data_IF_313374198151
#
_entry.id   IF_313374198151
#
_cell.length_a   1.000
_cell.length_b   1.000
_cell.length_c   1.000
_cell.angle_alpha   90.00
_cell.angle_beta   90.00
_cell.angle_gamma   90.00
#
_symmetry.space_group_name_H-M   'P 1'
#
loop_
_entity.id
_entity.type
_entity.pdbx_description
1 polymer ?
#
# COMPACT_ATOMS: atom_id res chain seq x y z
N UNK A 1 52.05 -35.79 -19.81
CA UNK A 1 51.90 -36.18 -18.06
C UNK A 1 51.85 -35.15 -17.40
N UNK A 2 50.79 -35.43 -16.12
CA UNK A 2 50.09 -34.21 -15.50
C UNK A 2 49.09 -33.53 -15.84
N UNK A 3 48.23 -33.09 -14.83
CA UNK A 3 47.21 -34.38 -13.69
C UNK A 3 46.37 -33.35 -12.95
N UNK A 4 44.87 -34.10 -13.40
CA UNK A 4 43.66 -33.69 -13.44
C UNK A 4 43.71 -33.55 -12.20
N UNK A 5 43.29 -32.89 -10.66
CA UNK A 5 42.51 -33.06 -9.76
C UNK A 5 41.21 -32.70 -9.72
N UNK A 6 40.26 -33.59 -9.63
CA UNK A 6 39.11 -33.71 -9.28
C UNK A 6 38.89 -33.23 -7.78
N UNK A 7 37.78 -31.83 -7.04
CA UNK A 7 37.84 -31.66 -5.77
C UNK A 7 36.26 -31.36 -5.71
N UNK A 8 34.90 -32.08 -5.02
CA UNK A 8 33.88 -32.26 -4.50
C UNK A 8 34.06 -31.30 -3.65
N UNK A 9 32.68 -30.80 -3.14
CA UNK A 9 32.59 -30.27 -1.93
C UNK A 9 33.32 -28.63 -1.67
N UNK A 10 32.35 -27.61 -1.49
CA UNK A 10 31.74 -26.16 -1.21
C UNK A 10 30.01 -26.03 -0.89
N UNK A 11 30.15 -26.85 0.16
CA UNK A 11 29.01 -26.48 1.62
C UNK A 11 28.99 -25.19 1.40
N UNK A 12 27.40 -24.89 1.62
CA UNK A 12 27.12 -23.56 2.70
C UNK A 12 27.51 -23.05 3.19
N UNK A 13 28.11 -21.98 3.55
CA UNK A 13 28.38 -20.97 4.97
C UNK A 13 27.11 -21.32 5.84
N UNK A 14 27.95 -21.83 7.31
CA UNK A 14 27.06 -22.25 8.11
C UNK A 14 26.18 -21.45 8.77
N UNK A 15 24.72 -21.85 9.42
CA UNK A 15 24.05 -22.03 10.04
C UNK A 15 24.49 -22.11 11.25
N UNK A 16 24.28 -21.44 12.68
CA UNK A 16 25.24 -21.73 14.22
C UNK A 16 24.03 -21.00 14.74
N UNK A 17 22.93 -21.49 15.32
CA UNK A 17 22.01 -21.04 16.52
C UNK A 17 23.31 -21.38 17.74
N UNK A 18 23.15 -20.89 18.89
CA UNK A 18 23.19 -21.63 20.57
C UNK A 18 22.09 -20.25 21.04
N UNK A 19 21.20 -20.72 22.00
CA UNK A 19 20.68 -20.07 22.92
C UNK A 19 21.39 -20.16 24.58
N UNK A 20 21.23 -18.83 24.94
CA UNK A 20 20.76 -18.98 26.44
C UNK A 20 21.58 -18.76 27.55
N UNK A 21 21.26 -17.43 28.65
CA UNK A 21 21.79 -17.29 29.92
C UNK A 21 23.11 -17.32 30.23
N UNK A 22 23.27 -15.81 30.54
CA UNK A 22 24.21 -15.50 32.00
C UNK A 22 23.74 -14.15 32.28
N UNK A 23 23.72 -13.81 33.72
CA UNK A 23 23.51 -12.27 33.91
C UNK A 23 25.26 -12.41 34.64
N UNK A 24 25.57 -11.19 34.35
CA UNK A 24 26.70 -10.16 35.27
C UNK A 24 27.60 -9.44 34.06
N UNK A 25 27.49 -7.91 34.14
CA UNK A 25 28.35 -6.66 33.78
C UNK A 25 27.95 -6.22 35.17
N UNK A 26 28.78 -5.87 36.19
CA UNK A 26 29.26 -5.29 37.33
C UNK A 26 29.72 -3.81 36.93
N UNK A 27 28.94 -2.88 36.01
CA UNK A 27 29.39 -1.77 35.65
C UNK A 27 30.16 -1.05 37.94
N UNK A 28 31.20 -1.02 37.67
CA UNK A 28 31.89 -0.16 39.12
C UNK A 28 31.25 1.74 38.94
N UNK A 29 30.43 1.48 39.96
CA UNK A 29 30.55 2.73 41.41
C UNK A 29 31.75 3.52 41.11
N UNK A 30 31.85 4.70 40.34
CA UNK A 30 32.86 5.45 41.08
C UNK A 30 32.07 6.60 41.08
N UNK A 31 31.52 7.02 42.52
CA UNK A 31 31.32 8.21 43.01
C UNK A 31 32.79 9.06 43.17
N UNK A 32 32.75 10.33 42.34
CA UNK A 32 33.51 11.80 42.69
C UNK A 32 33.35 11.84 44.64
N UNK A 33 34.05 11.63 45.52
CA UNK A 33 33.84 12.24 46.48
C UNK A 33 34.61 14.24 46.09
N UNK A 34 33.89 14.98 46.52
CA UNK A 34 34.67 16.56 46.58
C UNK A 34 34.53 16.81 48.27
N UNK A 35 35.30 17.02 48.41
CA UNK A 35 35.85 17.85 49.85
C UNK A 35 36.07 19.01 49.25
N UNK A 36 35.25 20.28 49.67
CA UNK A 36 35.64 21.36 49.62
C UNK A 36 34.89 22.02 50.58
N UNK A 37 35.29 22.57 51.86
CA UNK A 37 34.99 23.29 52.80
C UNK A 37 35.28 24.29 52.78
N UNK A 38 34.76 25.97 51.90
CA UNK A 38 35.35 27.22 51.74
C UNK A 38 33.99 28.07 52.01
N UNK A 39 33.09 28.33 52.98
CA UNK A 39 32.34 29.62 53.24
C UNK A 39 32.57 30.86 52.23
N UNK A 40 31.52 30.77 51.43
CA UNK A 40 30.99 32.58 51.35
C UNK A 40 29.47 32.49 50.91
N UNK A 41 28.54 34.00 50.95
CA UNK A 41 27.26 33.78 51.22
C UNK A 41 26.89 33.79 49.92
N UNK A 42 26.57 32.81 49.15
CA UNK A 42 26.09 32.69 47.54
C UNK A 42 24.86 32.02 47.42
N UNK A 43 24.03 32.81 47.27
CA UNK A 43 22.18 32.08 46.73
C UNK A 43 22.34 30.44 46.37
N UNK A 44 22.03 29.96 47.62
CA UNK A 44 21.65 28.60 47.55
C UNK A 44 20.43 27.76 46.18
N UNK A 45 21.02 27.48 45.55
CA UNK A 45 20.20 26.86 43.76
C UNK A 45 19.77 25.97 44.42
N UNK A 46 18.69 25.33 44.73
CA UNK A 46 18.12 24.48 45.10
C UNK A 46 17.34 23.45 43.93
N UNK A 47 18.10 22.92 42.95
CA UNK A 47 18.29 21.83 42.05
C UNK A 47 17.09 20.95 42.52
N UNK A 48 15.66 20.92 42.11
CA UNK A 48 14.89 19.83 42.26
C UNK A 48 14.82 19.17 41.34
N UNK A 49 15.08 17.69 41.42
CA UNK A 49 15.47 16.72 40.23
C UNK A 49 13.89 15.93 40.78
N UNK A 50 12.46 15.84 40.45
CA UNK A 50 11.71 15.11 40.03
C UNK A 50 11.84 14.09 39.57
N UNK A 51 11.86 12.61 40.23
CA UNK A 51 11.71 11.35 39.95
C UNK A 51 10.46 10.89 39.48
N UNK A 52 9.81 11.65 37.89
CA UNK A 52 8.95 11.06 37.37
C UNK A 52 9.56 10.37 36.49
N UNK A 53 8.99 9.52 35.88
CA UNK A 53 9.27 9.15 34.74
C UNK A 53 8.30 9.61 33.56
N UNK A 54 8.75 11.08 32.66
CA UNK A 54 8.14 11.49 31.96
C UNK A 54 7.40 10.30 30.75
N UNK A 55 6.81 10.71 30.25
CA UNK A 55 6.76 9.99 28.85
C UNK A 55 7.30 10.66 27.72
N UNK A 56 9.01 9.84 27.09
CA UNK A 56 9.51 10.44 26.42
C UNK A 56 8.65 11.06 25.01
N UNK A 57 8.47 12.15 24.52
CA UNK A 57 7.83 12.91 23.68
C UNK A 57 8.56 12.99 22.83
N UNK A 58 8.59 13.33 21.24
CA UNK A 58 8.98 13.77 20.15
C UNK A 58 9.07 15.25 20.02
N UNK A 59 7.84 15.87 20.93
CA UNK A 59 8.13 17.14 21.50
C UNK A 59 9.21 17.35 22.22
N UNK A 60 9.26 16.51 23.04
CA UNK A 60 10.63 16.84 24.20
C UNK A 60 11.69 17.24 23.38
N UNK A 61 11.96 15.58 22.76
CA UNK A 61 13.15 15.28 21.83
C UNK A 61 13.15 16.90 21.24
N UNK A 62 12.64 17.02 19.99
CA UNK A 62 12.97 18.69 19.29
C UNK A 62 12.94 19.80 19.92
N UNK A 63 12.44 20.41 21.43
CA UNK A 63 12.64 20.88 22.68
C UNK A 63 14.17 21.04 23.13
N UNK A 64 14.45 19.74 22.58
CA UNK A 64 16.04 19.48 23.33
C UNK A 64 16.92 19.51 22.37
N UNK A 65 16.83 19.27 21.09
CA UNK A 65 17.49 19.55 19.83
C UNK A 65 17.66 21.12 19.32
N UNK A 66 16.16 21.48 19.11
CA UNK A 66 16.37 23.59 19.07
C UNK A 66 17.27 23.76 20.25
N UNK A 67 17.28 23.65 21.25
CA UNK A 67 17.93 24.54 22.51
C UNK A 67 19.62 24.07 22.33
N UNK A 68 20.24 22.95 22.28
CA UNK A 68 21.15 22.42 21.86
C UNK A 68 21.74 23.47 20.34
N UNK A 69 21.02 22.79 19.28
CA UNK A 69 21.50 24.13 18.51
C UNK A 69 21.48 25.74 18.61
N UNK A 70 20.53 26.36 19.32
CA UNK A 70 20.86 27.44 19.95
C UNK A 70 22.05 27.76 20.79
N UNK A 71 22.40 26.88 21.55
CA UNK A 71 23.41 27.00 22.17
C UNK A 71 24.96 26.48 21.62
N UNK A 72 24.95 25.69 20.14
CA UNK A 72 26.21 25.45 19.12
C UNK A 72 26.24 27.00 18.55
N UNK A 73 24.98 27.72 18.04
CA UNK A 73 25.09 28.91 17.55
C UNK A 73 25.58 29.50 17.56
N UNK A 74 25.58 30.17 19.51
CA UNK A 74 26.06 31.22 19.94
C UNK A 74 27.54 31.33 19.70
N UNK A 75 27.86 32.85 19.17
CA UNK A 75 29.41 32.99 19.24
C UNK A 75 29.77 32.60 20.39
N UNK A 76 31.49 32.19 20.43
CA UNK A 76 32.31 32.06 21.17
C UNK A 76 32.37 33.07 21.74
N UNK A 77 31.63 33.83 23.50
CA UNK A 77 32.17 34.82 23.91
C UNK A 77 33.16 35.23 24.97
N UNK A 78 34.28 36.11 24.59
CA UNK A 78 34.97 35.90 25.92
C UNK A 78 33.99 36.76 26.80
N UNK A 79 34.34 36.39 28.25
CA UNK A 79 34.54 36.96 29.63
C UNK A 79 32.76 36.44 29.65
N UNK A 80 32.07 35.51 30.17
CA UNK A 80 30.77 35.19 30.39
C UNK A 80 30.58 35.61 32.32
N UNK A 81 29.95 36.43 32.26
CA UNK A 81 29.69 36.93 33.64
C UNK A 81 28.44 36.37 34.34
N UNK A 82 27.82 36.14 35.93
CA UNK A 82 26.83 35.74 35.94
C UNK A 82 25.56 36.44 35.62
N UNK A 83 25.52 38.05 35.57
CA UNK A 83 24.43 38.63 35.04
C UNK A 83 23.92 38.12 33.95
N UNK A 84 24.68 37.60 32.73
CA UNK A 84 24.32 37.17 31.53
C UNK A 84 23.72 35.33 31.71
N UNK A 85 23.68 34.89 32.71
CA UNK A 85 22.78 33.82 32.54
C UNK A 85 21.63 33.77 32.64
N UNK A 86 20.55 34.72 32.94
CA UNK A 86 19.19 35.16 32.78
C UNK A 86 19.01 35.52 31.46
N UNK A 87 19.77 36.16 30.84
CA UNK A 87 19.06 36.38 29.13
C UNK A 87 19.92 35.32 28.16
N UNK A 88 20.89 34.76 28.53
CA UNK A 88 21.54 33.08 28.22
C UNK A 88 20.30 31.89 27.95
N UNK A 89 19.38 31.65 29.08
CA UNK A 89 18.83 31.22 29.65
C UNK A 89 17.89 31.31 28.65
N UNK A 90 16.85 32.41 28.73
CA UNK A 90 15.87 33.08 27.75
C UNK A 90 15.91 32.85 26.35
N UNK A 91 16.96 32.95 25.88
CA UNK A 91 17.51 32.89 24.45
C UNK A 91 17.54 31.21 24.18
N UNK A 92 17.71 30.29 24.85
CA UNK A 92 17.92 28.92 24.70
C UNK A 92 16.38 28.45 24.60
N UNK A 93 16.26 28.48 25.90
CA UNK A 93 14.43 28.17 26.32
C UNK A 93 13.01 29.05 26.09
N UNK A 94 13.61 30.19 24.72
CA UNK A 94 12.57 30.62 23.73
C UNK A 94 11.58 29.33 23.34
N UNK A 95 9.72 29.57 23.88
CA UNK A 95 9.31 29.05 23.69
C UNK A 95 9.25 28.55 22.47
N UNK A 96 8.76 27.55 21.61
CA UNK A 96 8.59 26.99 20.71
C UNK A 96 7.53 26.83 20.57
N UNK A 97 7.09 27.40 19.63
CA UNK A 97 5.47 27.16 18.57
C UNK A 97 5.79 25.71 18.25
N UNK A 98 4.68 24.94 18.37
CA UNK A 98 4.13 23.90 17.48
C UNK A 98 2.97 23.95 17.51
N UNK A 99 2.91 23.88 15.80
CA UNK A 99 1.59 23.99 14.68
C UNK A 99 0.77 22.53 15.23
N UNK A 100 -0.29 22.49 15.65
CA UNK A 100 -1.17 21.17 15.34
C UNK A 100 -1.56 21.28 13.54
N UNK A 101 -1.16 20.86 13.25
CA UNK A 101 -1.44 20.06 11.87
C UNK A 101 -2.92 19.56 12.23
N UNK A 102 -4.06 20.12 12.36
CA UNK A 102 -5.21 18.83 12.09
C UNK A 102 -5.70 18.29 10.72
N UNK A 103 -4.97 17.51 10.38
CA UNK A 103 -5.58 16.98 8.89
C UNK A 103 -6.81 16.79 8.74
N UNK A 104 -7.18 17.52 7.62
CA UNK A 104 -8.59 17.32 7.14
C UNK A 104 -8.64 15.97 6.64
N UNK A 105 -9.28 15.10 7.66
CA UNK A 105 -9.56 13.47 6.92
C UNK A 105 -10.41 13.70 5.77
N UNK A 106 -9.07 13.55 4.75
CA UNK A 106 -9.17 12.95 3.39
C UNK A 106 -9.80 11.60 3.87
N UNK A 107 -11.07 11.06 3.31
CA UNK A 107 -11.80 9.91 3.56
C UNK A 107 -11.11 9.07 2.89
N UNK A 108 -10.36 7.96 3.63
CA UNK A 108 -9.71 6.72 2.76
C UNK A 108 -10.12 6.32 1.84
N UNK A 109 -9.45 6.00 1.21
CA UNK A 109 -9.95 5.60 -0.10
C UNK A 109 -10.51 3.97 -0.33
N UNK A 110 -11.82 3.41 -0.56
CA UNK A 110 -12.25 2.10 -0.55
C UNK A 110 -11.40 1.09 -0.76
N UNK A 111 -10.82 1.74 -2.02
CA UNK A 111 -9.81 0.30 -2.72
C UNK A 111 -8.19 1.49 -3.10
N UNK A 112 -7.39 1.16 -2.69
CA UNK A 112 -5.72 1.90 -3.51
C UNK A 112 -5.94 0.65 -4.35
N UNK A 113 -5.24 1.60 -5.43
CA UNK A 113 -4.51 0.98 -6.61
C UNK A 113 -2.90 0.72 -6.54
N UNK A 114 -2.90 -0.64 -6.96
CA UNK A 114 -1.54 -1.18 -6.61
C UNK A 114 -0.67 -0.82 -8.24
N UNK A 115 -1.28 -2.19 -8.95
CA UNK A 115 -0.34 -2.47 -10.59
C UNK A 115 -1.07 -2.38 -11.56
N UNK A 116 -0.87 -2.39 -12.58
CA UNK A 116 -1.71 -2.79 -13.73
C UNK A 116 -1.23 -4.12 -14.42
N UNK A 117 -2.02 -4.93 -15.00
CA UNK A 117 -1.25 -6.03 -15.63
C UNK A 117 -1.93 -6.75 -16.86
N UNK A 118 -1.54 -6.72 -18.22
CA UNK A 118 -2.38 -7.15 -19.53
C UNK A 118 -2.16 -8.65 -19.52
N UNK A 119 -3.27 -8.73 -19.98
CA UNK A 119 -4.09 -10.36 -20.11
C UNK A 119 -4.90 -10.66 -21.43
N UNK A 120 -4.17 -11.42 -22.11
CA UNK A 120 -5.50 -11.79 -23.24
C UNK A 120 -6.31 -12.91 -22.33
N UNK A 121 -7.65 -12.49 -22.86
CA UNK A 121 -8.72 -13.56 -22.44
C UNK A 121 -9.59 -14.25 -23.74
N UNK A 122 -9.86 -15.38 -22.88
CA UNK A 122 -11.31 -16.36 -23.83
C UNK A 122 -12.09 -16.48 -22.99
N UNK A 123 -13.26 -16.46 -23.21
CA UNK A 123 -14.08 -17.65 -22.67
C UNK A 123 -14.18 -18.91 -22.49
N UNK A 124 -14.90 -20.14 -22.09
CA UNK A 124 -14.61 -21.25 -22.15
C UNK A 124 -14.57 -21.94 -23.29
N UNK A 125 -15.31 -21.33 -24.40
CA UNK A 125 -15.44 -21.94 -25.35
C UNK A 125 -14.91 -21.10 -26.76
N UNK A 126 -13.62 -20.49 -25.98
CA UNK A 126 -12.71 -20.27 -26.71
C UNK A 126 -13.17 -18.73 -27.73
N UNK A 127 -14.43 -17.96 -27.01
CA UNK A 127 -14.55 -16.65 -27.89
C UNK A 127 -13.68 -15.48 -27.08
N UNK A 128 -13.40 -14.44 -28.19
CA UNK A 128 -12.48 -13.84 -27.64
C UNK A 128 -13.32 -12.28 -27.69
N UNK A 129 -12.89 -11.32 -26.87
CA UNK A 129 -13.46 -9.94 -26.67
C UNK A 129 -12.90 -9.31 -28.11
N UNK A 130 -13.90 -9.16 -28.83
CA UNK A 130 -13.45 -7.27 -29.92
C UNK A 130 -14.52 -6.32 -29.89
N UNK A 131 -13.52 -5.02 -29.74
CA UNK A 131 -14.25 -3.91 -29.97
C UNK A 131 -14.82 -3.67 -31.05
N UNK A 132 -16.36 -3.78 -31.80
CA UNK A 132 -16.78 -3.72 -32.55
C UNK A 132 -17.76 -2.40 -33.20
N UNK A 133 -17.98 -1.52 -32.04
CA UNK A 133 -17.71 0.02 -31.96
C UNK A 133 -17.25 0.39 -30.59
N UNK A 134 -17.17 1.99 -30.31
CA UNK A 134 -16.59 2.71 -29.58
C UNK A 134 -16.77 2.32 -28.58
N UNK A 135 -18.10 1.76 -28.08
CA UNK A 135 -18.55 0.92 -26.71
C UNK A 135 -18.82 0.07 -26.87
N UNK A 136 -18.93 -1.04 -27.62
CA UNK A 136 -19.54 -2.18 -27.47
C UNK A 136 -18.39 -2.92 -27.86
N UNK A 137 -18.02 -4.18 -26.78
CA UNK A 137 -17.31 -5.50 -26.61
C UNK A 137 -18.42 -6.51 -27.48
N UNK A 138 -17.86 -7.36 -28.37
CA UNK A 138 -18.76 -8.52 -28.71
C UNK A 138 -17.48 -9.43 -28.30
N UNK A 139 -18.07 -11.24 -28.34
CA UNK A 139 -17.72 -12.12 -27.98
C UNK A 139 -17.67 -12.80 -29.34
N UNK A 140 -16.41 -13.39 -29.92
CA UNK A 140 -16.51 -14.09 -31.04
C UNK A 140 -15.53 -15.03 -30.95
N UNK A 141 -15.36 -16.75 -31.72
CA UNK A 141 -14.07 -16.94 -32.27
C UNK A 141 -13.53 -16.08 -33.56
N UNK A 142 -12.66 -15.83 -33.41
CA UNK A 142 -11.39 -15.69 -34.94
C UNK A 142 -10.35 -16.07 -35.15
N UNK A 143 -10.39 -16.47 -36.70
CA UNK A 143 -9.56 -16.98 -37.12
C UNK A 143 -8.85 -16.43 -38.23
N UNK A 144 -7.57 -16.78 -38.47
CA UNK A 144 -6.48 -16.50 -39.40
C UNK A 144 -5.95 -14.70 -39.29
N UNK A 145 -5.77 -14.14 -40.19
CA UNK A 145 -5.41 -12.64 -40.17
C UNK A 145 -6.10 -12.21 -39.35
N UNK A 146 -7.36 -12.16 -38.33
CA UNK A 146 -8.17 -11.40 -37.79
C UNK A 146 -7.95 -11.14 -36.17
N UNK A 147 -6.88 -12.05 -35.89
CA UNK A 147 -6.70 -12.23 -34.56
C UNK A 147 -6.07 -10.82 -34.13
N UNK A 148 -5.64 -9.88 -34.55
CA UNK A 148 -4.94 -8.48 -34.51
C UNK A 148 -6.02 -8.00 -33.97
N UNK A 149 -7.44 -7.83 -34.23
CA UNK A 149 -8.76 -7.32 -33.17
C UNK A 149 -8.97 -7.75 -31.84
N UNK A 150 -8.18 -8.95 -31.63
CA UNK A 150 -8.48 -9.53 -30.07
C UNK A 150 -7.95 -8.35 -28.71
N UNK A 151 -8.93 -8.16 -28.10
CA UNK A 151 -8.76 -7.19 -26.93
C UNK A 151 -8.05 -7.51 -25.83
N UNK A 152 -7.20 -7.25 -25.47
CA UNK A 152 -6.53 -7.40 -24.35
C UNK A 152 -7.03 -6.54 -23.41
N UNK A 153 -6.98 -7.29 -21.96
CA UNK A 153 -7.56 -6.41 -20.99
C UNK A 153 -6.16 -5.78 -19.81
N UNK A 154 -6.54 -5.08 -19.98
CA UNK A 154 -5.06 -4.39 -18.57
C UNK A 154 -5.78 -3.97 -17.22
N UNK A 155 -5.70 -5.18 -16.00
CA UNK A 155 -6.37 -5.09 -15.08
C UNK A 155 -5.32 -4.76 -14.33
N UNK A 156 -6.20 -3.81 -13.51
CA UNK A 156 -6.08 -3.10 -12.44
C UNK A 156 -6.13 -3.39 -11.26
N UNK A 157 -5.26 -4.05 -10.75
CA UNK A 157 -5.21 -4.65 -8.86
C UNK A 157 -5.51 -3.59 -8.08
N UNK A 158 -6.34 -3.99 -7.30
CA UNK A 158 -6.47 -3.38 -6.39
C UNK A 158 -6.42 -3.77 -4.92
N UNK A 159 -6.05 -3.02 -3.58
CA UNK A 159 -6.13 -3.88 -1.93
C UNK A 159 -7.63 -3.14 -1.11
N UNK A 160 -8.11 -3.79 -1.00
CA UNK A 160 -9.30 -3.65 0.16
C UNK A 160 -8.97 -2.32 0.81
N UNK A 161 -9.65 -1.78 1.91
CA UNK A 161 -8.82 -1.03 2.92
C UNK A 161 -8.71 -1.89 3.91
N UNK A 162 -10.45 -2.53 4.41
CA UNK A 162 -10.52 -3.60 5.54
C UNK A 162 -10.48 -4.61 5.40
N UNK A 163 -9.78 -5.61 6.09
CA UNK A 163 -10.02 -7.14 6.35
C UNK A 163 -11.24 -7.77 6.05
N UNK A 164 -12.23 -6.97 5.39
CA UNK A 164 -13.93 -7.20 5.67
C UNK A 164 -12.93 -8.37 4.13
N UNK A 165 -13.07 -9.27 4.55
CA UNK A 165 -12.60 -10.18 4.00
C UNK A 165 -11.35 -11.15 4.38
N UNK A 166 -11.33 -12.08 5.51
CA UNK A 166 -9.89 -12.59 5.79
C UNK A 166 -9.37 -13.12 5.31
N UNK A 167 -8.11 -12.97 5.72
CA UNK A 167 -7.02 -13.91 4.67
C UNK A 167 -7.79 -14.99 3.89
N UNK A 168 -7.71 -15.03 2.57
CA UNK A 168 -8.37 -16.40 1.83
C UNK A 168 -9.81 -16.27 1.29
N UNK A 169 -10.53 -15.08 1.12
CA UNK A 169 -11.72 -15.15 0.25
C UNK A 169 -11.68 -15.67 -0.95
N UNK A 170 -10.07 -15.30 -2.04
CA UNK A 170 -10.09 -15.57 -2.83
C UNK A 170 -10.63 -14.96 -4.10
N UNK A 171 -11.07 -13.33 -3.55
CA UNK A 171 -11.86 -12.57 -4.41
C UNK A 171 -10.27 -11.41 -4.25
N UNK A 172 -10.29 -11.09 -6.17
CA UNK A 172 -9.42 -10.14 -6.07
C UNK A 172 -9.92 -8.46 -6.54
N UNK A 173 -10.03 -7.38 -6.08
CA UNK A 173 -10.54 -6.54 -6.62
C UNK A 173 -9.86 -5.86 -7.43
N UNK A 174 -10.49 -5.52 -9.15
CA UNK A 174 -9.64 -5.44 -10.39
C UNK A 174 -10.61 -4.03 -10.82
N UNK A 175 -10.06 -3.33 -12.03
CA UNK A 175 -10.57 -2.83 -12.53
C UNK A 175 -10.29 -3.33 -14.01
N UNK A 176 -11.17 -3.91 -15.00
CA UNK A 176 -10.85 -4.04 -16.64
C UNK A 176 -10.86 -2.84 -17.34
N UNK A 177 -10.07 -2.46 -17.82
CA UNK A 177 -9.54 -1.58 -18.72
C UNK A 177 -9.59 -2.46 -20.09
N UNK A 178 -9.65 -1.56 -21.14
CA UNK A 178 -9.42 -1.98 -22.94
C UNK A 178 -8.21 -1.84 -23.24
N UNK A 179 -6.81 -2.65 -23.31
CA UNK A 179 -5.48 -2.12 -23.97
C UNK A 179 -5.14 -1.46 -24.78
N UNK A 180 -4.89 -0.30 -24.40
CA UNK A 180 -4.53 1.02 -26.55
C UNK A 180 -5.94 1.46 -26.12
N UNK A 181 -6.99 1.22 -25.79
CA UNK A 181 -8.35 2.70 -25.00
C UNK A 181 -8.20 2.94 -23.63
N UNK A 182 -8.91 4.33 -23.52
CA UNK A 182 -9.11 5.14 -22.73
C UNK A 182 -10.54 4.77 -21.77
N UNK A 183 -10.59 2.98 -22.17
CA UNK A 183 -11.68 2.66 -21.96
C UNK A 183 -11.75 1.78 -20.55
N UNK A 184 -12.58 1.38 -20.26
CA UNK A 184 -12.72 1.00 -18.72
C UNK A 184 -14.47 0.18 -18.81
N UNK A 185 -14.71 -0.98 -18.23
CA UNK A 185 -16.07 -1.72 -18.15
C UNK A 185 -16.33 -1.57 -16.48
N UNK A 186 -17.49 -0.93 -16.51
CA UNK A 186 -18.01 -0.58 -15.30
C UNK A 186 -19.48 -1.13 -15.58
N UNK A 187 -20.52 -1.29 -14.30
CA UNK A 187 -21.82 -1.57 -14.14
C UNK A 187 -22.45 -0.45 -14.16
N UNK A 188 -23.53 -0.37 -14.46
CA UNK A 188 -24.74 0.35 -14.71
C UNK A 188 -25.94 0.30 -14.08
N UNK A 189 -27.10 1.00 -13.49
CA UNK A 189 -28.28 0.15 -13.15
C UNK A 189 -29.02 1.20 -14.76
N UNK A 190 -29.24 0.38 -15.91
CA UNK A 190 -30.33 0.99 -16.80
C UNK A 190 -31.77 0.34 -16.73
N UNK A 191 -32.38 1.59 -16.89
CA UNK A 191 -34.00 1.14 -15.83
C UNK A 191 -34.00 0.52 -14.69
N UNK A 192 -34.66 -0.90 -15.11
CA UNK A 192 -34.85 -1.83 -13.54
C UNK A 192 -33.40 -2.31 -13.42
N UNK A 193 -32.25 -3.22 -14.77
CA UNK A 193 -31.22 -3.94 -14.24
C UNK A 193 -30.35 -3.32 -14.57
N UNK A 194 -29.10 -4.24 -13.59
CA UNK A 194 -27.87 -3.50 -14.00
C UNK A 194 -27.31 -4.32 -15.68
N UNK A 195 -26.48 -3.05 -16.11
CA UNK A 195 -26.00 -3.51 -17.67
C UNK A 195 -24.45 -3.01 -17.24
N UNK A 196 -23.86 -4.08 -18.42
CA UNK A 196 -21.90 -3.60 -19.10
C UNK A 196 -22.23 -2.84 -19.48
N UNK A 197 -21.39 -1.39 -19.43
CA UNK A 197 -21.26 -0.88 -20.15
C UNK A 197 -19.61 -0.52 -20.35
N UNK A 198 -18.87 0.34 -21.59
CA UNK A 198 -17.81 1.14 -21.55
C UNK A 198 -17.65 2.35 -21.43
N UNK A 199 -16.84 3.22 -20.44
CA UNK A 199 -16.84 4.46 -19.85
C UNK A 199 -15.20 5.22 -20.34
N UNK A 200 -15.53 5.90 -20.66
CA UNK A 200 -13.82 6.65 -20.38
C UNK A 200 -13.49 7.10 -19.42
N UNK A 201 -12.41 6.42 -19.01
CA UNK A 201 -11.88 6.58 -17.50
C UNK A 201 -11.18 6.63 -17.56
N UNK A 202 -10.35 7.34 -16.16
CA UNK A 202 -8.73 7.34 -15.52
C UNK A 202 -9.06 6.91 -14.12
N UNK A 203 -8.82 5.56 -14.15
CA UNK A 203 -9.37 4.54 -13.11
C UNK A 203 -8.25 4.02 -12.14
N UNK A 204 -6.77 4.72 -12.66
CA UNK A 204 -5.53 4.22 -12.24
C UNK A 204 -5.05 4.89 -11.31
N UNK A 205 -5.68 4.90 -10.35
CA UNK A 205 -5.75 5.81 -8.83
C UNK A 205 -6.64 5.13 -7.51
N UNK A 206 -6.32 5.45 -6.55
CA UNK A 206 -7.37 5.36 -5.37
C UNK A 206 -8.47 5.29 -5.56
N UNK A 207 -9.57 4.42 -5.46
CA UNK A 207 -11.08 4.40 -5.44
C UNK A 207 -11.69 5.04 -4.07
N UNK A 208 -12.03 6.18 -4.64
CA UNK A 208 -12.76 6.87 -2.61
C UNK A 208 -13.91 7.31 -2.59
N UNK A 209 -14.94 7.05 -3.82
CA UNK A 209 -16.53 6.92 -3.72
C UNK A 209 -16.79 5.65 -3.80
N UNK A 210 -18.31 5.46 -3.34
CA UNK A 210 -19.12 4.44 -3.85
C UNK A 210 -19.50 4.30 -5.09
N UNK A 211 -19.35 5.67 -5.74
CA UNK A 211 -20.23 5.99 -6.97
C UNK A 211 -18.89 5.10 -8.08
N UNK A 212 -17.55 5.79 -7.57
CA UNK A 212 -16.27 5.02 -8.30
C UNK A 212 -16.15 3.29 -7.82
N UNK A 213 -17.14 2.82 -7.25
CA UNK A 213 -16.85 1.14 -7.27
C UNK A 213 -18.05 0.42 -8.31
N UNK A 214 -18.58 1.21 -9.44
CA UNK A 214 -18.67 0.87 -10.35
C UNK A 214 -18.44 0.08 -11.37
N UNK A 215 -17.16 0.48 -11.15
CA UNK A 215 -15.27 0.33 -12.07
C UNK A 215 -14.84 -0.98 -11.43
N UNK A 216 -15.30 -1.74 -9.89
CA UNK A 216 -14.89 -2.41 -9.57
C UNK A 216 -15.53 -3.98 -9.77
N UNK A 217 -14.62 -4.87 -10.15
CA UNK A 217 -14.79 -6.30 -10.37
C UNK A 217 -14.49 -7.06 -9.25
N UNK A 218 -14.76 -8.10 -8.53
CA UNK A 218 -13.63 -9.06 -8.05
C UNK A 218 -13.45 -10.31 -9.18
N UNK A 219 -12.28 -10.41 -9.04
CA UNK A 219 -11.49 -11.54 -9.81
C UNK A 219 -11.67 -12.72 -9.21
N UNK A 220 -12.43 -13.85 -9.51
CA UNK A 220 -12.36 -14.94 -8.26
C UNK A 220 -11.63 -15.88 -9.22
N UNK A 221 -10.06 -16.33 -8.87
CA UNK A 221 -9.67 -17.31 -9.82
C UNK A 221 -10.15 -18.73 -8.88
N UNK A 222 -10.19 -19.60 -10.10
CA UNK A 222 -9.78 -21.42 -9.74
C UNK A 222 -8.96 -22.05 -9.96
N UNK A 223 -8.27 -22.20 -9.33
CA UNK A 223 -7.07 -22.83 -9.18
C UNK A 223 -6.62 -24.26 -10.02
N UNK A 224 -7.46 -24.98 -9.56
CA UNK A 224 -7.97 -26.72 -10.41
C UNK A 224 -7.93 -26.37 -11.65
N UNK A 225 -9.09 -25.52 -12.36
CA UNK A 225 -9.40 -25.35 -13.54
C UNK A 225 -8.42 -24.51 -14.39
N UNK A 226 -7.98 -23.50 -13.68
CA UNK A 226 -7.14 -22.52 -14.48
C UNK A 226 -7.88 -21.11 -14.78
N UNK A 227 -9.61 -21.48 -14.50
CA UNK A 227 -10.43 -20.35 -14.68
C UNK A 227 -10.74 -19.45 -13.79
N UNK A 228 -11.56 -18.33 -14.59
CA UNK A 228 -11.20 -17.21 -13.83
C UNK A 228 -13.14 -16.29 -14.30
N UNK A 229 -13.87 -15.90 -12.78
CA UNK A 229 -14.86 -15.46 -13.16
C UNK A 229 -14.81 -14.13 -12.46
N UNK A 230 -15.47 -12.87 -12.81
CA UNK A 230 -15.56 -11.40 -13.00
C UNK A 230 -16.73 -11.17 -12.22
N UNK A 231 -17.14 -10.69 -10.98
CA UNK A 231 -18.40 -10.56 -9.96
C UNK A 231 -18.09 -8.93 -10.20
N UNK A 232 -19.19 -7.96 -10.20
CA UNK A 232 -19.34 -6.97 -9.62
C UNK A 232 -19.38 -6.17 -8.84
N UNK A 233 -18.93 -5.22 -8.56
CA UNK A 233 -18.55 -5.01 -6.83
C UNK A 233 -19.80 -4.13 -6.34
N UNK A 234 -20.20 -3.15 -7.66
CA UNK A 234 -21.75 -2.44 -7.21
C UNK A 234 -23.05 -3.17 -7.75
N UNK A 235 -22.99 -4.20 -8.05
CA UNK A 235 -23.85 -5.13 -7.95
C UNK A 235 -23.64 -6.42 -7.72
N UNK A 236 -23.60 -6.77 -6.10
CA UNK A 236 -23.33 -8.51 -5.95
C UNK A 236 -24.33 -9.61 -6.36
N UNK A 237 -23.27 -10.76 -6.62
CA UNK A 237 -23.74 -12.18 -7.61
C UNK A 237 -24.52 -11.92 -9.08
N UNK A 238 -23.76 -10.55 -9.79
CA UNK A 238 -23.78 -10.16 -10.92
C UNK A 238 -22.38 -10.29 -11.58
N UNK A 239 -22.09 -11.70 -12.62
CA UNK A 239 -21.00 -11.91 -13.48
C UNK A 239 -20.82 -11.12 -14.75
N UNK A 240 -19.20 -10.46 -15.40
CA UNK A 240 -19.21 -10.70 -16.32
C UNK A 240 -19.44 -12.32 -17.44
N UNK A 241 -20.47 -11.74 -18.34
CA UNK A 241 -21.51 -12.67 -19.61
C UNK A 241 -20.79 -13.09 -20.86
N UNK A 242 -20.59 -13.90 -21.78
CA UNK A 242 -21.14 -13.64 -22.90
C UNK A 242 -22.25 -14.79 -23.20
N UNK A 243 -22.50 -14.64 -24.48
CA UNK A 243 -23.97 -15.41 -24.74
C UNK A 243 -22.48 -17.06 -25.67
N UNK A 244 -23.80 -17.72 -25.59
CA UNK A 244 -23.65 -19.17 -26.71
C UNK A 244 -23.00 -18.97 -27.63
N UNK A 245 -24.11 -17.91 -28.75
CA UNK A 245 -24.01 -17.60 -29.89
C UNK A 245 -22.84 -16.49 -30.12
N UNK A 246 -22.14 -16.67 -31.24
CA UNK A 246 -20.98 -15.65 -31.63
C UNK A 246 -21.34 -14.36 -32.38
N UNK A 247 -20.53 -13.35 -31.98
CA UNK A 247 -20.91 -12.13 -32.05
C UNK A 247 -21.86 -11.20 -31.37
N UNK A 248 -22.14 -11.42 -30.17
CA UNK A 248 -23.55 -11.12 -29.54
C UNK A 248 -22.50 -9.83 -28.43
N UNK A 249 -23.22 -8.87 -27.30
CA UNK A 249 -22.66 -8.15 -27.08
C UNK A 249 -22.17 -9.03 -25.53
N UNK A 250 -21.12 -8.19 -24.83
CA UNK A 250 -20.20 -8.93 -23.68
C UNK A 250 -21.59 -8.61 -22.56
N UNK A 251 -21.74 -9.05 -21.56
CA UNK A 251 -22.57 -8.07 -20.59
C UNK A 251 -22.52 -8.95 -19.51
N UNK A 252 -23.37 -8.57 -18.67
CA UNK A 252 -23.44 -9.11 -16.85
C UNK A 252 -24.56 -9.93 -17.16
N UNK A 253 -24.62 -11.28 -15.80
CA UNK A 253 -26.00 -11.81 -15.44
C UNK A 253 -25.65 -12.39 -13.77
N UNK A 254 -26.85 -12.49 -13.55
CA UNK A 254 -27.08 -13.62 -12.36
C UNK A 254 -27.07 -14.80 -12.33
N UNK A 255 -27.20 -15.46 -13.38
CA UNK A 255 -27.22 -17.01 -13.71
C UNK A 255 -26.11 -17.10 -14.40
N UNK A 256 -24.80 -17.31 -13.40
CA UNK A 256 -23.56 -17.38 -14.29
C UNK A 256 -23.78 -18.99 -15.17
N UNK A 257 -22.83 -19.25 -16.37
CA UNK A 257 -23.10 -20.25 -17.00
C UNK A 257 -24.40 -21.77 -17.00
N UNK A 258 -25.12 -20.80 -16.88
CA UNK A 258 -26.46 -21.75 -17.65
C UNK A 258 -27.05 -21.82 -18.77
N UNK A 259 -27.17 -20.29 -19.20
CA UNK A 259 -27.36 -20.30 -20.48
C UNK A 259 -26.42 -18.84 -21.45
N UNK A 260 -25.81 -19.24 -20.63
CA UNK A 260 -24.55 -18.09 -20.96
C UNK A 260 -23.28 -18.45 -20.68
N UNK A 261 -22.02 -17.75 -20.83
CA UNK A 261 -20.72 -18.25 -20.35
C UNK A 261 -19.95 -16.78 -19.76
N UNK A 262 -19.85 -17.41 -18.57
CA UNK A 262 -19.28 -16.40 -17.01
C UNK A 262 -18.02 -16.76 -16.79
N UNK A 263 -17.43 -17.86 -17.42
CA UNK A 263 -16.34 -18.24 -16.98
C UNK A 263 -15.13 -18.26 -18.32
N UNK A 264 -14.30 -18.09 -17.76
CA UNK A 264 -12.59 -17.75 -18.62
C UNK A 264 -11.59 -17.98 -17.92
N UNK A 265 -10.74 -17.87 -19.20
CA UNK A 265 -9.46 -18.38 -19.27
C UNK A 265 -8.13 -17.02 -19.17
N UNK A 266 -7.39 -16.35 -18.65
CA UNK A 266 -6.44 -15.46 -18.55
C UNK A 266 -5.21 -16.06 -19.14
N UNK A 267 -4.38 -14.95 -19.81
CA UNK A 267 -2.89 -15.79 -20.34
C UNK A 267 -2.01 -14.40 -20.19
N UNK A 268 -1.30 -14.30 -19.23
CA UNK A 268 -0.30 -13.31 -19.26
C UNK A 268 0.67 -13.23 -19.92
N UNK A 269 1.26 -12.57 -20.40
CA UNK A 269 2.43 -12.20 -20.70
C UNK A 269 3.44 -11.04 -20.25
#
# INVERSE_FOLDING_TARGET
MAFVPDLDTLESSSLNEETFYGPDCLCPQKKPCLDSEVTSPGVDIQVTVTKGHPARTFRQAAVLVVAVTKLQKQPVHKDFADSDLGGFLEDIFEPISFQQIEDTYARAPVYRYTRSQSFDILDIDHKCFVLESPTQLVALHLQGPSARWKVKLNIALYRPQSSQGGPGTGRMPVALGIKGYQLYMSCVMSGTEPVLQLEEADIRKDIESAELTRFIFFRLDSPGDGTTRFESAAFPGWFICTSLQPRQPVGITNQPDQVNIATYKLSGR
#
